data_IF_561522607678
#
_entry.id   IF_561522607678
#
_cell.length_a   1.000
_cell.length_b   1.000
_cell.length_c   1.000
_cell.angle_alpha   90.00
_cell.angle_beta   90.00
_cell.angle_gamma   90.00
#
_symmetry.space_group_name_H-M   'P 1'
#
loop_
_entity.id
_entity.type
_entity.pdbx_description
1 polymer ?
#
# COMPACT_ATOMS: atom_id res chain seq x y z
N UNK A 1 11.22 21.98 -1.74
CA UNK A 1 11.72 23.18 -2.04
C UNK A 1 12.35 22.90 -0.57
N UNK A 2 11.98 22.17 0.40
CA UNK A 2 12.15 22.15 1.73
C UNK A 2 13.49 21.16 2.23
N UNK A 3 13.61 20.51 1.12
CA UNK A 3 13.85 18.82 1.90
C UNK A 3 12.86 17.97 2.00
N UNK A 4 13.49 16.84 2.63
CA UNK A 4 12.67 15.82 3.06
C UNK A 4 14.18 15.14 4.27
N UNK A 5 13.06 14.56 5.42
CA UNK A 5 13.83 13.62 6.29
C UNK A 5 13.08 12.52 6.64
N UNK A 6 13.89 11.22 6.67
CA UNK A 6 13.54 10.20 7.66
C UNK A 6 13.47 10.35 8.59
N UNK A 7 13.81 11.39 9.65
CA UNK A 7 14.04 11.40 10.81
C UNK A 7 12.60 10.92 11.28
N UNK A 8 12.35 10.92 12.99
CA UNK A 8 11.32 10.39 13.63
C UNK A 8 11.08 11.02 15.02
N UNK A 9 10.01 11.36 14.80
CA UNK A 9 9.72 12.20 16.48
C UNK A 9 8.96 11.32 17.37
N UNK A 10 10.25 10.49 17.79
CA UNK A 10 9.45 9.64 19.04
C UNK A 10 9.83 9.55 20.95
N UNK A 11 10.33 10.13 20.90
CA UNK A 11 11.45 10.40 22.37
C UNK A 11 10.56 11.07 23.09
N UNK A 12 10.66 11.49 24.01
CA UNK A 12 10.19 12.77 24.42
C UNK A 12 10.68 13.68 24.50
N UNK A 13 11.82 13.97 24.54
CA UNK A 13 12.98 14.59 24.55
C UNK A 13 12.81 15.32 22.78
N UNK A 14 12.61 14.63 22.01
CA UNK A 14 12.63 15.52 20.60
C UNK A 14 10.69 15.89 20.63
N UNK A 15 9.69 15.26 20.74
CA UNK A 15 8.56 15.84 21.27
C UNK A 15 8.59 17.54 21.94
N UNK A 16 9.34 17.23 22.91
CA UNK A 16 9.69 18.68 24.01
C UNK A 16 10.34 19.33 23.25
N UNK A 17 10.99 18.96 22.08
CA UNK A 17 11.84 19.99 21.48
C UNK A 17 11.30 20.54 20.17
N UNK A 18 10.36 20.18 19.69
CA UNK A 18 9.52 20.35 18.55
C UNK A 18 8.25 21.32 19.35
N UNK A 19 8.12 21.07 20.50
CA UNK A 19 7.01 21.88 20.99
C UNK A 19 7.49 23.13 21.57
N UNK A 20 8.72 23.42 21.95
CA UNK A 20 9.82 24.18 22.34
C UNK A 20 9.86 25.49 21.49
N UNK A 21 9.93 24.87 19.99
CA UNK A 21 10.44 25.96 18.82
C UNK A 21 8.99 26.04 18.73
N UNK A 22 8.03 25.36 18.65
CA UNK A 22 6.52 26.01 17.68
C UNK A 22 6.18 27.10 19.05
N UNK A 23 6.55 26.93 20.12
CA UNK A 23 6.09 28.24 21.33
C UNK A 23 7.54 29.67 21.01
N UNK A 24 8.55 29.13 20.38
CA UNK A 24 9.34 29.84 20.22
C UNK A 24 8.99 30.90 18.88
N UNK A 25 9.03 30.19 18.16
CA UNK A 25 8.45 30.73 16.77
C UNK A 25 6.63 31.35 16.65
N UNK A 26 6.20 31.40 17.67
CA UNK A 26 4.70 31.48 17.73
C UNK A 26 4.11 30.82 16.95
N UNK A 27 4.08 29.73 16.42
CA UNK A 27 3.25 29.32 15.16
C UNK A 27 1.71 28.98 15.35
N UNK A 28 0.87 29.38 14.54
CA UNK A 28 -0.36 29.24 14.52
C UNK A 28 -0.76 27.63 14.61
N UNK A 29 -0.17 26.53 13.33
CA UNK A 29 -0.20 25.78 12.62
C UNK A 29 1.49 25.24 12.37
N UNK A 30 1.18 24.06 12.53
CA UNK A 30 2.24 23.01 11.84
C UNK A 30 1.54 21.87 10.95
N UNK A 31 2.30 21.83 9.67
CA UNK A 31 1.59 20.90 8.98
C UNK A 31 2.62 20.15 8.75
N UNK A 32 2.37 18.74 8.76
CA UNK A 32 3.19 17.54 8.65
C UNK A 32 2.69 17.12 7.15
N UNK A 33 3.66 16.44 6.51
CA UNK A 33 3.40 15.61 5.10
C UNK A 33 4.41 14.47 4.37
N UNK A 34 3.49 13.59 4.96
CA UNK A 34 3.97 12.50 4.71
C UNK A 34 3.17 10.94 4.43
N UNK A 35 3.83 9.63 4.93
CA UNK A 35 3.29 8.38 4.53
C UNK A 35 2.39 8.54 6.35
N UNK A 36 2.29 6.81 6.68
CA UNK A 36 2.17 6.15 7.58
C UNK A 36 3.21 6.89 9.20
N UNK A 37 4.48 6.80 8.49
CA UNK A 37 5.20 7.02 10.05
C UNK A 37 5.06 8.74 10.39
N UNK A 38 5.01 9.67 9.27
CA UNK A 38 4.63 11.32 9.38
C UNK A 38 3.67 11.70 9.96
N UNK A 39 2.71 11.06 10.30
CA UNK A 39 1.27 10.73 10.39
C UNK A 39 0.77 10.32 11.84
N UNK A 40 1.68 9.30 11.73
CA UNK A 40 1.94 8.94 13.48
C UNK A 40 2.55 10.09 14.21
N UNK A 41 3.49 10.57 13.48
CA UNK A 41 4.42 11.65 14.50
C UNK A 41 3.33 12.84 14.63
N UNK A 42 2.84 12.94 13.52
CA UNK A 42 1.95 14.02 13.46
C UNK A 42 0.68 14.33 14.76
N UNK A 43 0.38 12.69 15.00
CA UNK A 43 -0.65 12.61 15.85
C UNK A 43 -0.11 12.39 17.30
N UNK A 44 0.78 11.85 17.45
CA UNK A 44 1.77 12.09 18.74
C UNK A 44 1.56 13.84 19.00
N UNK A 45 2.10 14.89 18.52
CA UNK A 45 2.19 15.78 18.20
C UNK A 45 1.48 16.68 18.84
N UNK A 46 0.14 16.57 17.97
CA UNK A 46 -1.07 17.17 18.46
C UNK A 46 -1.56 16.90 19.71
N UNK A 47 -1.55 15.35 20.14
CA UNK A 47 -1.96 15.21 21.27
C UNK A 47 -1.15 15.95 22.57
N UNK A 48 -0.08 15.77 22.21
CA UNK A 48 1.25 16.41 23.57
C UNK A 48 0.95 18.02 23.38
N UNK A 49 1.05 18.68 22.37
CA UNK A 49 0.37 20.50 22.42
C UNK A 49 -0.93 20.73 23.05
N UNK A 50 -1.90 19.64 22.73
CA UNK A 50 -3.03 19.93 22.95
C UNK A 50 -3.17 19.62 25.03
N UNK A 51 -2.01 18.61 25.61
CA UNK A 51 -1.81 18.48 26.97
C UNK A 51 -1.04 19.90 27.49
N UNK A 52 -0.04 20.14 26.46
CA UNK A 52 0.68 21.11 27.21
C UNK A 52 0.03 22.81 26.96
N UNK A 53 -1.40 22.85 26.75
CA UNK A 53 -2.14 23.94 26.11
C UNK A 53 -1.33 24.56 25.22
N UNK A 54 -0.93 24.43 24.65
CA UNK A 54 -0.13 25.23 23.02
C UNK A 54 -0.72 25.73 22.13
N UNK A 55 -0.78 27.15 21.40
CA UNK A 55 -1.21 27.10 20.41
C UNK A 55 -1.83 26.63 19.08
N UNK A 56 -0.31 26.11 18.96
CA UNK A 56 -0.36 25.62 17.44
C UNK A 56 -0.86 24.40 17.51
N UNK A 57 -1.82 24.63 16.15
CA UNK A 57 -2.38 22.96 15.83
C UNK A 57 -1.92 22.45 14.91
N UNK A 58 -1.60 21.04 15.18
CA UNK A 58 -0.04 19.98 13.93
C UNK A 58 -1.83 19.39 12.82
N UNK A 59 -1.21 19.32 11.92
CA UNK A 59 -2.09 18.63 10.66
C UNK A 59 -1.48 17.49 10.05
N UNK A 60 -1.76 16.61 10.08
CA UNK A 60 -1.15 15.76 9.15
C UNK A 60 -1.91 15.65 7.59
N UNK A 61 -0.81 15.47 6.31
CA UNK A 61 -1.48 15.23 5.19
C UNK A 61 -0.89 13.68 4.79
N UNK A 62 -2.06 13.54 3.99
CA UNK A 62 -1.30 11.81 3.73
C UNK A 62 -1.00 11.71 2.51
N UNK A 63 0.54 11.62 2.34
CA UNK A 63 1.35 11.93 1.40
C UNK A 63 1.90 10.57 1.05
N UNK A 64 1.61 9.47 0.48
CA UNK A 64 2.64 8.19 0.13
C UNK A 64 2.23 8.11 -1.40
N UNK A 65 3.20 7.24 -1.81
CA UNK A 65 3.64 6.63 -3.22
C UNK A 65 3.04 4.86 -2.87
N UNK A 66 2.59 4.40 -1.67
CA UNK A 66 2.09 3.00 -1.61
C UNK A 66 1.09 2.89 -1.59
N UNK A 67 0.28 3.98 -1.51
CA UNK A 67 -0.95 3.67 -1.27
C UNK A 67 -1.83 3.44 0.16
N UNK A 68 -0.77 2.98 0.84
CA UNK A 68 -1.26 2.25 2.02
C UNK A 68 -1.55 3.22 3.59
N UNK A 69 -1.95 4.26 3.35
CA UNK A 69 -3.03 5.59 4.20
C UNK A 69 -4.10 5.65 4.30
N UNK A 70 -4.63 4.55 3.79
CA UNK A 70 -6.51 4.35 3.36
C UNK A 70 -7.09 3.83 4.61
N UNK A 71 -8.50 4.19 3.93
CA UNK A 71 -9.32 4.00 5.33
C UNK A 71 -10.78 4.76 4.94
N UNK A 72 -11.80 4.11 5.85
CA UNK A 72 -13.44 4.60 5.12
C UNK A 72 -13.18 6.51 4.95
N UNK A 73 -12.54 6.94 5.20
CA UNK A 73 -12.49 8.53 5.09
C UNK A 73 -11.33 9.30 4.35
N UNK A 74 -10.21 8.31 4.16
CA UNK A 74 -8.93 8.65 2.87
C UNK A 74 -9.00 7.74 1.95
N UNK A 75 -9.88 7.74 1.05
CA UNK A 75 -9.86 6.89 -0.35
C UNK A 75 -8.52 6.53 -1.38
N UNK A 76 -7.58 7.72 -0.93
CA UNK A 76 -6.68 7.73 -1.89
C UNK A 76 -5.44 8.37 -1.29
N UNK A 77 -4.00 8.49 -1.39
CA UNK A 77 -3.33 9.30 -1.10
C UNK A 77 -2.59 10.12 -2.07
N UNK A 78 -1.85 11.44 -1.82
CA UNK A 78 -1.04 12.38 -2.56
C UNK A 78 -0.25 11.76 -3.37
N UNK A 79 -0.01 11.60 -4.66
CA UNK A 79 1.18 10.63 -5.14
C UNK A 79 1.45 8.97 -5.82
N UNK A 80 -0.15 8.55 -5.48
CA UNK A 80 0.06 7.26 -5.88
C UNK A 80 -0.69 7.48 -6.99
N UNK A 81 -1.65 7.93 -7.48
CA UNK A 81 -2.02 8.11 -8.95
C UNK A 81 -0.74 8.54 -9.38
N UNK A 82 -0.03 9.30 -9.69
CA UNK A 82 1.21 9.72 -10.53
C UNK A 82 2.47 8.54 -10.29
N UNK A 83 2.29 7.90 -9.12
CA UNK A 83 3.67 7.20 -9.28
C UNK A 83 2.89 5.49 -10.13
N UNK A 84 1.71 5.18 -9.73
CA UNK A 84 0.78 4.14 -10.84
C UNK A 84 0.90 4.71 -12.30
N UNK A 85 1.30 6.11 -12.74
CA UNK A 85 0.79 6.15 -14.25
C UNK A 85 1.97 6.34 -14.73
N UNK A 86 3.60 6.72 -14.22
CA UNK A 86 5.13 6.87 -14.75
C UNK A 86 5.11 5.66 -14.69
N UNK A 87 4.84 4.24 -13.78
CA UNK A 87 5.27 2.94 -13.62
C UNK A 87 4.47 2.13 -14.85
N UNK A 88 3.45 1.97 -14.70
CA UNK A 88 2.68 1.74 -15.72
C UNK A 88 3.07 2.01 -17.51
N UNK A 89 3.57 3.21 -17.62
CA UNK A 89 3.87 3.72 -19.03
C UNK A 89 5.06 3.11 -19.07
N UNK A 90 6.11 2.92 -17.96
CA UNK A 90 7.80 2.26 -18.50
C UNK A 90 7.27 0.65 -18.50
N UNK A 91 6.68 0.04 -17.71
CA UNK A 91 6.09 -1.00 -17.58
C UNK A 91 5.42 -1.26 -19.40
N UNK A 92 4.98 -0.81 -19.42
CA UNK A 92 3.89 -0.58 -20.72
C UNK A 92 5.33 -0.62 -22.18
N UNK A 93 5.85 0.01 -21.76
CA UNK A 93 7.30 0.27 -22.85
C UNK A 93 7.90 -0.77 -23.21
N UNK A 94 8.47 -1.71 -21.59
CA UNK A 94 8.82 -2.89 -21.76
C UNK A 94 7.77 -3.88 -22.01
N UNK A 95 6.69 -4.06 -22.21
CA UNK A 95 5.88 -5.31 -22.78
C UNK A 95 5.13 -4.68 -24.14
N UNK A 96 5.49 -3.68 -24.91
CA UNK A 96 5.32 -3.40 -26.38
C UNK A 96 6.99 -3.71 -27.02
N UNK A 97 8.57 -3.45 -26.10
CA UNK A 97 9.45 -3.54 -26.79
C UNK A 97 9.21 -5.44 -26.55
N UNK A 98 8.81 -5.96 -25.25
CA UNK A 98 8.41 -7.61 -25.38
C UNK A 98 7.02 -7.72 -25.70
N UNK A 99 6.89 -7.52 -27.15
CA UNK A 99 6.33 -8.23 -27.78
C UNK A 99 6.73 -9.59 -28.62
N UNK A 100 7.96 -9.89 -27.89
CA UNK A 100 8.24 -10.62 -28.19
C UNK A 100 8.76 -11.62 -26.31
N UNK A 101 8.13 -11.12 -25.39
CA UNK A 101 8.03 -11.06 -24.05
C UNK A 101 6.75 -11.39 -22.96
N UNK A 102 5.84 -12.37 -22.63
CA UNK A 102 4.29 -11.97 -21.47
C UNK A 102 4.23 -12.39 -20.12
N UNK A 103 3.47 -11.78 -19.74
CA UNK A 103 4.03 -11.92 -17.71
C UNK A 103 3.48 -12.91 -16.55
N UNK A 104 3.90 -12.55 -15.50
CA UNK A 104 3.40 -13.36 -14.43
C UNK A 104 3.30 -12.36 -13.45
N UNK A 105 2.38 -11.95 -12.35
CA UNK A 105 2.15 -11.43 -11.55
C UNK A 105 2.22 -12.33 -10.12
N UNK A 106 3.48 -11.32 -9.28
CA UNK A 106 3.28 -12.52 -7.95
C UNK A 106 3.24 -10.84 -6.66
N UNK A 107 2.56 -10.58 -5.95
CA UNK A 107 2.52 -9.98 -5.07
C UNK A 107 1.70 -10.69 -3.45
N UNK A 108 0.55 -10.28 -2.80
CA UNK A 108 0.02 -10.35 -1.98
C UNK A 108 -0.47 -11.76 -1.80
N UNK A 109 -1.01 -12.75 -2.69
CA UNK A 109 -1.21 -14.17 -2.40
C UNK A 109 0.10 -14.64 -1.75
N UNK A 110 1.00 -14.47 -2.21
CA UNK A 110 2.55 -15.15 -1.16
C UNK A 110 2.38 -14.71 0.01
N UNK A 111 1.97 -13.62 0.68
CA UNK A 111 1.87 -13.72 1.62
C UNK A 111 0.62 -14.49 3.01
N UNK A 112 -0.53 -14.68 2.32
CA UNK A 112 -1.43 -15.36 2.78
C UNK A 112 -1.52 -16.69 2.23
N UNK A 113 -1.01 -17.24 1.32
CA UNK A 113 -0.70 -18.76 0.98
C UNK A 113 0.72 -18.98 1.38
N UNK A 114 1.65 -18.27 2.19
CA UNK A 114 2.92 -18.65 2.72
C UNK A 114 3.64 -19.28 2.29
N UNK A 115 3.96 -19.13 0.42
CA UNK A 115 4.58 -19.76 -0.07
C UNK A 115 6.01 -19.32 -0.17
N UNK A 116 6.85 -20.90 0.07
CA UNK A 116 8.59 -20.30 -0.19
C UNK A 116 8.67 -20.02 -0.96
N UNK A 117 10.56 -19.79 -1.28
CA UNK A 117 11.09 -19.13 -2.34
C UNK A 117 11.11 -20.21 -3.35
N UNK A 118 11.33 -21.04 -3.21
CA UNK A 118 11.32 -22.59 -4.16
C UNK A 118 10.17 -22.78 -4.40
N UNK A 119 8.66 -22.39 -3.85
CA UNK A 119 7.07 -22.34 -4.22
C UNK A 119 6.60 -21.65 -5.43
N UNK A 120 7.30 -20.02 -5.34
CA UNK A 120 7.30 -19.07 -5.74
C UNK A 120 7.71 -19.29 -7.64
N UNK A 121 9.66 -19.58 -7.25
CA UNK A 121 9.82 -20.27 -7.94
C UNK A 121 9.78 -21.11 -9.31
N UNK A 122 9.40 -22.65 -8.85
CA UNK A 122 8.03 -23.69 -9.42
C UNK A 122 7.21 -22.94 -10.13
N UNK A 123 6.58 -22.06 -9.36
CA UNK A 123 5.58 -21.28 -10.02
C UNK A 123 5.64 -20.16 -11.35
N UNK A 124 6.67 -19.93 -11.45
CA UNK A 124 7.20 -19.22 -12.33
C UNK A 124 8.09 -20.32 -13.61
N UNK A 125 8.59 -20.91 -13.63
CA UNK A 125 9.11 -22.09 -14.26
C UNK A 125 8.41 -22.96 -14.73
N UNK A 126 7.01 -23.38 -14.17
CA UNK A 126 5.58 -23.78 -14.76
C UNK A 126 5.05 -22.90 -15.72
N UNK A 127 4.95 -21.42 -15.12
CA UNK A 127 4.46 -20.43 -16.23
C UNK A 127 5.32 -20.37 -17.59
N UNK A 128 6.47 -20.59 -17.31
CA UNK A 128 7.43 -20.25 -18.30
C UNK A 128 7.39 -21.56 -19.55
N UNK A 129 7.20 -22.23 -18.84
CA UNK A 129 6.84 -23.91 -19.20
C UNK A 129 5.69 -23.92 -20.14
N UNK A 130 4.59 -23.57 -19.84
CA UNK A 130 3.04 -23.71 -20.19
C UNK A 130 3.13 -22.54 -21.24
N UNK A 131 3.68 -21.55 -21.35
CA UNK A 131 4.19 -20.62 -22.14
C UNK A 131 4.14 -20.76 -23.25
N UNK A 132 5.84 -21.60 -23.24
CA UNK A 132 6.73 -22.06 -24.04
C UNK A 132 6.09 -23.72 -25.12
N UNK A 133 4.97 -24.31 -24.24
CA UNK A 133 3.88 -25.30 -25.16
C UNK A 133 3.36 -24.59 -26.03
N UNK A 134 2.93 -23.38 -26.05
CA UNK A 134 1.95 -22.34 -26.71
C UNK A 134 3.30 -21.44 -28.24
N UNK A 135 4.47 -22.07 -28.02
CA UNK A 135 5.50 -21.17 -28.89
C UNK A 135 5.85 -19.81 -28.26
N UNK A 136 5.66 -19.80 -27.20
CA UNK A 136 5.50 -18.20 -26.31
C UNK A 136 7.11 -17.77 -25.30
N UNK A 137 7.87 -18.14 -25.83
CA UNK A 137 9.25 -18.22 -24.82
C UNK A 137 9.31 -17.20 -23.98
N UNK A 138 8.68 -16.27 -23.76
CA UNK A 138 9.37 -14.93 -23.36
C UNK A 138 8.04 -14.41 -22.24
N UNK A 139 8.29 -13.42 -21.28
CA UNK A 139 8.26 -13.19 -20.25
C UNK A 139 8.17 -11.76 -19.23
N UNK A 140 7.17 -11.19 -18.73
CA UNK A 140 7.02 -9.95 -17.79
C UNK A 140 6.78 -10.03 -16.88
N UNK A 141 8.09 -10.04 -15.44
CA UNK A 141 7.34 -10.39 -13.92
C UNK A 141 6.89 -8.87 -13.16
N UNK A 142 5.90 -9.04 -12.73
CA UNK A 142 6.06 -7.77 -11.85
C UNK A 142 5.85 -8.38 -10.22
N UNK A 143 7.21 -7.46 -9.72
CA UNK A 143 7.46 -8.25 -8.32
C UNK A 143 7.11 -6.96 -7.68
N UNK A 144 6.42 -7.34 -6.30
CA UNK A 144 6.48 -6.08 -5.26
C UNK A 144 7.86 -5.73 -4.52
N UNK A 145 8.32 -4.62 -4.50
CA UNK A 145 9.90 -4.36 -3.49
C UNK A 145 9.67 -5.42 -2.20
N UNK A 146 8.52 -5.02 -1.40
CA UNK A 146 8.25 -5.94 -0.19
C UNK A 146 7.98 -7.39 -0.32
N UNK A 147 8.07 -7.99 -2.00
CA UNK A 147 7.78 -9.52 -1.94
C UNK A 147 8.88 -10.12 -0.49
N UNK A 148 10.14 -10.14 -0.28
CA UNK A 148 10.83 -10.61 0.40
C UNK A 148 10.12 -10.71 1.80
N UNK A 149 9.67 -10.10 2.45
CA UNK A 149 9.22 -10.20 3.76
C UNK A 149 7.73 -10.92 3.61
N UNK A 150 7.22 -11.34 2.38
CA UNK A 150 6.54 -11.67 2.60
C UNK A 150 6.40 -13.51 2.43
N UNK A 151 7.49 -13.72 2.08
CA UNK A 151 8.27 -15.20 2.12
C UNK A 151 8.59 -15.41 3.20
N UNK A 152 8.12 -16.49 3.82
CA UNK A 152 8.04 -17.32 5.13
C UNK A 152 9.92 -17.63 5.57
N UNK A 153 10.16 -17.94 4.90
CA UNK A 153 12.01 -18.31 5.59
C UNK A 153 13.02 -16.84 5.38
N UNK A 154 12.25 -15.69 4.33
CA UNK A 154 13.26 -14.61 4.29
C UNK A 154 12.83 -13.77 5.51
N UNK A 155 11.72 -13.86 5.47
CA UNK A 155 11.15 -12.68 6.52
C UNK A 155 12.00 -13.53 8.03
N UNK A 156 11.64 -14.44 8.11
CA UNK A 156 12.31 -14.92 9.40
C UNK A 156 13.86 -14.79 9.63
N UNK A 157 14.65 -14.69 8.82
CA UNK A 157 16.36 -14.24 9.00
C UNK A 157 16.31 -12.70 8.99
N UNK A 158 15.42 -11.70 8.07
CA UNK A 158 15.14 -10.46 8.50
C UNK A 158 15.03 -10.33 9.74
N UNK A 159 13.53 -10.39 10.12
CA UNK A 159 13.83 -10.23 11.74
C UNK A 159 14.43 -10.81 12.81
N UNK A 160 15.56 -12.19 12.80
CA UNK A 160 16.29 -12.32 13.30
C UNK A 160 17.49 -11.17 13.14
N UNK A 161 17.87 -11.10 11.98
CA UNK A 161 18.95 -10.40 11.56
C UNK A 161 18.69 -8.47 12.09
N UNK A 162 17.58 -7.91 12.06
CA UNK A 162 16.93 -7.14 12.97
C UNK A 162 17.13 -7.22 14.34
N UNK A 163 16.52 -8.09 14.78
CA UNK A 163 16.82 -8.23 16.22
C UNK A 163 18.16 -8.09 17.01
N UNK A 164 18.87 -8.98 16.19
CA UNK A 164 20.45 -8.28 16.45
C UNK A 164 21.12 -7.11 16.40
N UNK A 165 20.37 -6.11 14.96
CA UNK A 165 20.71 -5.21 15.11
C UNK A 165 20.62 -4.17 16.59
N UNK A 166 19.02 -4.59 16.71
CA UNK A 166 18.42 -3.81 17.79
C UNK A 166 19.22 -3.92 19.61
N UNK A 167 20.13 -5.01 19.57
CA UNK A 167 21.23 -5.47 20.72
C UNK A 167 22.13 -4.86 20.18
N UNK A 168 22.77 -4.56 19.51
CA UNK A 168 23.64 -3.65 19.32
C UNK A 168 24.58 -4.55 18.62
N UNK A 169 24.52 -5.81 18.09
CA UNK A 169 25.72 -6.50 17.89
C UNK A 169 25.86 -6.19 16.49
N UNK A 170 27.50 -5.63 16.70
CA UNK A 170 27.93 -5.34 15.06
C UNK A 170 27.95 -6.08 13.59
N UNK A 171 28.08 -5.80 12.58
CA UNK A 171 27.87 -6.51 11.45
C UNK A 171 28.07 -7.91 10.85
N UNK A 172 29.67 -7.40 11.35
CA UNK A 172 30.69 -8.68 11.77
C UNK A 172 30.40 -10.18 12.09
N UNK A 173 29.69 -9.48 13.47
CA UNK A 173 29.42 -10.76 14.65
C UNK A 173 27.46 -10.99 13.98
N UNK A 174 27.34 -10.76 13.31
CA UNK A 174 25.86 -11.13 13.12
C UNK A 174 25.80 -12.56 12.60
N UNK A 175 26.65 -13.00 11.99
CA UNK A 175 26.73 -14.52 11.31
C UNK A 175 26.91 -15.37 12.73
N UNK A 176 28.00 -15.05 13.59
CA UNK A 176 27.77 -16.00 15.01
C UNK A 176 27.06 -16.13 15.72
N UNK A 177 25.64 -15.32 15.60
CA UNK A 177 24.60 -15.18 16.86
C UNK A 177 23.24 -15.82 16.09
N UNK A 178 23.21 -16.10 14.53
CA UNK A 178 22.32 -16.18 13.41
C UNK A 178 22.25 -17.77 14.54
N UNK A 179 20.85 -18.28 14.02
CA UNK A 179 19.85 -19.85 14.23
C UNK A 179 20.81 -20.63 13.79
N UNK A 180 21.12 -22.03 13.76
CA UNK A 180 21.13 -22.85 12.70
C UNK A 180 20.45 -22.87 11.27
N UNK A 181 19.36 -23.15 11.64
CA UNK A 181 18.25 -22.67 10.66
C UNK A 181 18.61 -21.31 9.69
N UNK A 182 18.64 -20.45 10.42
CA UNK A 182 19.18 -19.09 9.71
C UNK A 182 20.26 -18.97 8.70
N UNK A 183 21.34 -19.84 9.49
CA UNK A 183 22.64 -19.86 9.10
C UNK A 183 22.60 -20.44 7.44
N UNK A 184 21.66 -21.74 7.65
CA UNK A 184 21.47 -22.80 6.50
C UNK A 184 21.27 -21.63 5.64
N UNK A 185 19.77 -20.91 5.46
CA UNK A 185 19.63 -20.68 4.40
C UNK A 185 20.24 -19.21 4.13
N UNK A 186 20.87 -18.51 5.25
CA UNK A 186 21.84 -17.46 4.58
C UNK A 186 22.85 -17.67 4.16
N UNK A 187 23.54 -19.41 4.12
CA UNK A 187 24.66 -19.61 3.17
C UNK A 187 24.10 -20.05 1.39
N UNK A 188 22.58 -21.05 1.62
CA UNK A 188 22.16 -20.87 0.20
C UNK A 188 21.48 -19.87 -0.71
N UNK A 189 22.13 -18.50 -0.31
CA UNK A 189 21.66 -17.53 -0.73
C UNK A 189 22.88 -16.90 -1.55
N UNK A 190 23.11 -16.17 -2.47
CA UNK A 190 24.29 -15.26 -3.56
C UNK A 190 24.75 -14.60 -2.41
N UNK A 191 25.60 -14.70 -3.31
CA UNK A 191 27.07 -13.63 -2.21
C UNK A 191 26.45 -12.07 -2.20
N UNK A 192 25.78 -11.70 -3.57
CA UNK A 192 25.26 -10.15 -3.30
C UNK A 192 23.86 -10.15 -2.23
N UNK A 193 22.95 -11.04 -2.51
CA UNK A 193 22.10 -10.97 -0.96
C UNK A 193 22.27 -10.95 -0.13
N UNK A 194 23.44 -12.01 0.35
CA UNK A 194 24.53 -11.96 1.73
C UNK A 194 24.17 -10.60 1.98
N UNK A 195 25.07 -9.90 1.38
CA UNK A 195 25.30 -8.36 1.63
C UNK A 195 24.69 -7.60 1.86
N UNK A 196 23.52 -7.57 1.25
CA UNK A 196 22.45 -6.61 1.02
C UNK A 196 21.76 -6.97 2.40
N UNK A 197 21.46 -8.10 2.88
CA UNK A 197 20.74 -8.24 4.00
C UNK A 197 21.22 -8.26 5.47
N UNK A 198 22.79 -7.70 5.28
CA UNK A 198 23.68 -7.11 6.24
C UNK A 198 23.69 -5.72 6.44
N UNK A 199 22.86 -4.98 5.77
CA UNK A 199 22.78 -3.37 5.70
C UNK A 199 22.20 -3.18 6.77
N UNK A 200 22.78 -2.11 7.45
CA UNK A 200 22.02 -1.32 8.16
C UNK A 200 20.93 -0.91 8.19
N UNK A 201 19.69 -0.94 8.79
CA UNK A 201 18.63 -0.67 9.31
C UNK A 201 18.03 0.78 8.99
N UNK A 202 17.05 1.13 8.21
CA UNK A 202 16.34 2.17 8.35
C UNK A 202 16.26 3.46 9.16
N UNK A 203 16.46 4.71 8.88
CA UNK A 203 15.65 5.37 10.81
C UNK A 203 14.40 4.93 11.32
N UNK A 204 14.10 4.01 10.70
CA UNK A 204 12.56 3.53 11.45
C UNK A 204 12.81 2.02 11.81
N UNK A 205 14.02 1.85 12.01
CA UNK A 205 14.59 0.49 12.18
C UNK A 205 14.03 -1.03 11.21
N UNK A 206 13.59 -0.62 10.28
CA UNK A 206 13.10 -1.19 9.04
C UNK A 206 14.52 -1.91 8.05
N UNK A 207 14.08 -2.98 7.61
CA UNK A 207 15.45 -3.53 6.38
C UNK A 207 14.98 -2.67 5.34
N UNK A 208 16.25 -2.44 4.79
CA UNK A 208 16.60 -1.95 3.50
C UNK A 208 16.05 -2.40 1.96
N UNK A 209 14.54 -2.33 1.91
CA UNK A 209 13.94 -3.28 0.96
C UNK A 209 14.41 -2.71 -0.32
N UNK A 210 14.47 -1.90 -0.98
CA UNK A 210 15.06 -1.53 -1.78
C UNK A 210 16.36 -1.64 -2.84
N UNK A 211 17.38 -1.67 -1.54
CA UNK A 211 18.61 -2.74 -1.57
C UNK A 211 18.78 -3.94 -1.82
N UNK A 212 17.44 -4.56 -1.99
CA UNK A 212 18.02 -6.16 -1.79
C UNK A 212 17.06 -6.32 -3.09
N UNK A 213 17.95 -6.84 -3.94
CA UNK A 213 17.69 -7.26 -5.47
C UNK A 213 17.09 -8.62 -5.38
N UNK A 214 15.57 -8.72 -5.21
CA UNK A 214 15.07 -9.93 -5.11
C UNK A 214 14.54 -9.89 -6.43
N UNK A 215 14.14 -9.47 -7.55
CA UNK A 215 14.21 -9.96 -9.01
C UNK A 215 15.17 -10.62 -9.59
N UNK A 216 16.81 -10.13 -9.28
CA UNK A 216 17.67 -10.85 -9.25
C UNK A 216 18.15 -12.53 -9.01
N UNK A 217 17.57 -12.50 -7.40
CA UNK A 217 17.35 -13.53 -6.94
C UNK A 217 16.81 -14.46 -7.57
N UNK A 218 15.43 -14.05 -7.27
CA UNK A 218 14.53 -15.49 -8.60
C UNK A 218 14.96 -15.25 -9.67
N UNK A 219 15.26 -14.61 -10.82
CA UNK A 219 15.74 -15.08 -11.82
C UNK A 219 16.93 -15.60 -12.20
N UNK A 220 17.73 -15.82 -10.95
CA UNK A 220 18.84 -16.97 -11.21
C UNK A 220 18.30 -17.87 -10.57
N UNK A 221 17.15 -18.19 -9.46
CA UNK A 221 16.68 -19.35 -8.76
C UNK A 221 16.16 -20.00 -10.05
N UNK A 222 15.51 -19.51 -10.71
CA UNK A 222 14.43 -19.63 -12.42
C UNK A 222 15.13 -20.28 -12.90
N UNK A 223 16.36 -19.47 -13.59
CA UNK A 223 17.27 -19.81 -14.55
C UNK A 223 17.81 -21.36 -14.24
N UNK A 224 18.06 -21.67 -12.98
CA UNK A 224 18.90 -22.81 -12.16
C UNK A 224 17.92 -23.95 -12.33
N UNK A 225 16.87 -23.58 -12.34
CA UNK A 225 15.57 -24.79 -12.40
C UNK A 225 15.82 -24.74 -13.81
N UNK A 226 15.35 -23.19 -14.75
CA UNK A 226 14.60 -24.37 -16.05
C UNK A 226 15.71 -25.00 -17.24
N UNK A 227 17.19 -24.89 -16.23
CA UNK A 227 18.08 -25.40 -16.72
C UNK A 227 18.06 -26.89 -16.23
N UNK A 228 17.56 -26.93 -15.05
CA UNK A 228 17.83 -28.62 -14.76
C UNK A 228 16.59 -29.46 -15.31
N UNK A 229 14.92 -28.58 -15.57
CA UNK A 229 14.43 -29.25 -16.51
C UNK A 229 14.87 -29.37 -17.96
N UNK A 230 15.99 -28.59 -18.05
CA UNK A 230 16.12 -28.70 -20.00
C UNK A 230 16.64 -29.75 -20.28
N UNK A 231 17.62 -30.19 -18.99
CA UNK A 231 18.83 -31.43 -18.68
C UNK A 231 17.96 -32.56 -18.46
N UNK A 232 16.37 -32.63 -17.45
CA UNK A 232 15.85 -33.86 -17.72
C UNK A 232 14.82 -33.92 -18.58
N UNK A 233 14.34 -33.13 -19.57
CA UNK A 233 13.98 -33.89 -20.59
C UNK A 233 12.51 -33.25 -20.48
N UNK A 234 12.10 -32.32 -19.56
CA UNK A 234 10.65 -31.57 -19.35
C UNK A 234 10.20 -30.60 -19.39
N UNK A 235 11.58 -29.98 -19.97
CA UNK A 235 11.27 -29.03 -20.89
C UNK A 235 12.00 -28.59 -21.90
N UNK A 236 11.47 -28.02 -22.91
CA UNK A 236 11.64 -28.17 -24.84
C UNK A 236 11.58 -26.75 -25.09
N UNK A 237 11.61 -25.79 -24.49
CA UNK A 237 11.16 -24.69 -24.84
C UNK A 237 12.81 -23.69 -25.23
N UNK A 238 13.01 -22.73 -25.86
CA UNK A 238 13.90 -21.84 -25.58
C UNK A 238 15.00 -21.71 -24.45
N UNK A 239 16.86 -22.00 -24.42
CA UNK A 239 16.95 -21.46 -23.10
C UNK A 239 16.57 -20.02 -22.17
N UNK A 240 16.24 -20.07 -21.78
CA UNK A 240 15.70 -19.08 -20.37
C UNK A 240 16.89 -17.84 -20.42
N UNK A 241 16.48 -16.86 -20.23
CA UNK A 241 17.02 -15.24 -19.68
C UNK A 241 16.13 -14.46 -19.55
N UNK A 242 16.83 -13.62 -18.33
CA UNK A 242 15.94 -12.82 -18.09
C UNK A 242 16.79 -11.62 -17.87
N UNK A 243 15.94 -10.03 -17.79
CA UNK A 243 16.39 -9.07 -17.92
C UNK A 243 15.57 -8.28 -16.78
N UNK A 244 16.43 -7.82 -15.51
CA UNK A 244 15.67 -7.18 -14.48
C UNK A 244 15.58 -5.57 -14.22
N UNK A 245 14.56 -5.23 -14.18
CA UNK A 245 14.34 -3.62 -14.06
C UNK A 245 14.18 -3.39 -12.41
N UNK A 246 13.99 -2.53 -11.94
CA UNK A 246 13.64 -1.52 -10.66
C UNK A 246 13.24 -0.52 -10.80
N UNK A 247 12.03 -0.30 -10.71
CA UNK A 247 11.06 0.93 -10.89
C UNK A 247 10.99 1.59 -9.27
N UNK A 248 11.41 2.53 -9.06
CA UNK A 248 10.95 3.57 -7.79
C UNK A 248 11.23 4.77 -7.90
N UNK A 249 12.60 5.29 -7.24
CA UNK A 249 13.48 6.42 -7.64
C UNK A 249 12.45 7.38 -8.62
N UNK A 250 12.06 6.77 -10.09
CA UNK A 250 11.97 7.80 -11.40
C UNK A 250 11.00 8.71 -11.14
N UNK A 251 9.99 7.65 -10.52
CA UNK A 251 8.35 7.89 -10.28
C UNK A 251 8.16 9.05 -9.15
N UNK A 252 8.98 8.84 -8.36
CA UNK A 252 8.87 9.88 -7.18
C UNK A 252 9.23 11.26 -7.21
N UNK A 253 10.06 11.13 -8.57
CA UNK A 253 10.25 12.91 -8.20
C UNK A 253 9.63 13.45 -10.11
N UNK A 254 8.17 12.57 -10.29
CA UNK A 254 7.64 12.90 -11.68
C UNK A 254 6.88 14.24 -11.53
N UNK A 255 6.30 14.80 -12.57
CA UNK A 255 5.62 15.99 -12.43
C UNK A 255 4.08 14.80 -12.21
N UNK A 256 3.49 15.45 -10.77
CA UNK A 256 2.21 14.91 -10.63
C UNK A 256 1.23 14.66 -11.35
N UNK A 257 0.21 14.24 -11.70
CA UNK A 257 -1.10 14.00 -12.50
C UNK A 257 -2.05 14.94 -11.91
N UNK A 258 -3.05 15.42 -12.90
CA UNK A 258 -3.78 16.44 -12.57
C UNK A 258 -4.48 15.78 -11.46
N UNK A 259 -4.89 14.30 -11.05
CA UNK A 259 -5.62 13.84 -10.30
C UNK A 259 -4.69 14.64 -8.68
N UNK A 260 -4.03 14.19 -8.80
CA UNK A 260 -2.66 14.63 -7.59
C UNK A 260 -2.51 16.10 -7.39
N UNK A 261 -2.63 16.76 -8.41
CA UNK A 261 -2.34 18.08 -8.32
C UNK A 261 -3.95 19.10 -7.57
N UNK A 262 -4.99 18.16 -8.27
CA UNK A 262 -6.07 18.84 -7.46
C UNK A 262 -6.48 18.20 -6.47
N UNK A 263 -6.16 16.59 -5.99
CA UNK A 263 -6.27 16.50 -4.84
C UNK A 263 -5.20 17.15 -3.31
N UNK A 264 -4.44 17.20 -3.91
CA UNK A 264 -3.23 17.55 -2.99
C UNK A 264 -3.78 19.10 -2.74
N UNK A 265 -3.88 20.22 -3.45
CA UNK A 265 -5.06 21.35 -3.60
C UNK A 265 -5.48 21.00 -2.46
N UNK A 266 -7.03 20.06 -2.54
CA UNK A 266 -8.04 20.21 -2.49
C UNK A 266 -7.80 19.62 -0.63
N UNK A 267 -7.07 19.02 -0.09
CA UNK A 267 -6.61 18.49 1.00
C UNK A 267 -5.80 19.56 1.95
N UNK A 268 -5.13 20.85 1.26
CA UNK A 268 -4.45 21.90 1.75
C UNK A 268 -5.52 22.95 2.43
N UNK A 269 -7.15 22.69 1.41
CA UNK A 269 -8.05 23.61 1.82
C UNK A 269 -8.73 23.20 3.08
N UNK A 270 -8.50 21.94 3.24
CA UNK A 270 -9.62 21.64 4.67
C UNK A 270 -9.16 22.58 6.04
N UNK A 271 -10.01 23.11 6.31
CA UNK A 271 -9.92 24.76 7.46
C UNK A 271 -9.90 23.72 8.42
N UNK A 272 -10.62 22.54 8.59
CA UNK A 272 -11.35 21.96 10.02
C UNK A 272 -11.07 20.45 10.71
N UNK A 273 -10.58 20.38 12.06
CA UNK A 273 -10.07 19.03 12.49
C UNK A 273 -11.20 19.23 13.93
N UNK A 274 -12.05 18.33 13.45
CA UNK A 274 -13.04 18.09 14.75
C UNK A 274 -12.49 17.51 16.04
N UNK A 275 -12.22 18.02 17.03
CA UNK A 275 -11.82 17.74 17.98
C UNK A 275 -13.20 15.97 18.23
N UNK A 276 -13.03 15.01 19.05
CA UNK A 276 -14.13 13.88 19.47
C UNK A 276 -13.61 14.42 20.88
N UNK A 277 -14.52 14.31 21.91
CA UNK A 277 -14.17 14.37 23.28
C UNK A 277 -14.52 13.00 23.96
N UNK A 278 -13.38 12.82 24.75
CA UNK A 278 -13.41 11.90 25.72
C UNK A 278 -12.80 10.52 26.04
N UNK A 279 -11.58 10.62 24.23
CA UNK A 279 -10.64 9.64 24.51
C UNK A 279 -9.49 9.74 25.34
N UNK A 280 -9.55 9.18 26.89
CA UNK A 280 -8.51 9.12 27.29
C UNK A 280 -7.40 7.62 26.94
N UNK A 281 -6.57 8.12 26.19
CA UNK A 281 -5.78 7.07 25.19
C UNK A 281 -4.64 6.65 26.14
N UNK A 282 -4.75 5.35 26.33
CA UNK A 282 -3.62 4.53 26.99
C UNK A 282 -2.65 4.34 25.99
N UNK A 283 -1.62 4.96 26.31
CA UNK A 283 -0.18 4.29 24.97
C UNK A 283 0.08 5.54 24.06
N UNK A 284 1.27 5.16 23.00
CA UNK A 284 1.23 5.77 21.96
C UNK A 284 0.35 5.54 20.74
N UNK A 285 0.27 6.96 20.03
CA UNK A 285 -0.84 6.50 19.03
C UNK A 285 0.43 5.97 17.91
N UNK A 286 -0.22 5.23 17.05
CA UNK A 286 0.44 4.31 15.94
C UNK A 286 -0.57 4.37 15.03
N UNK A 287 0.07 4.69 13.90
CA UNK A 287 -0.98 4.48 12.50
C UNK A 287 -0.01 3.47 12.00
N UNK A 288 -0.54 2.53 11.41
CA UNK A 288 -0.29 1.15 10.93
C UNK A 288 -0.57 1.22 8.92
N UNK A 289 0.50 1.22 8.04
CA UNK A 289 0.00 1.06 6.63
C UNK A 289 -1.17 -0.49 6.62
N UNK A 290 -1.92 0.42 5.57
CA UNK A 290 -2.96 -0.70 4.85
C UNK A 290 -2.96 -1.91 4.22
N UNK A 291 -2.73 -3.09 4.29
CA UNK A 291 -2.28 -4.10 3.27
C UNK A 291 -3.60 -4.20 1.78
N UNK A 292 -3.00 -4.68 1.03
CA UNK A 292 -4.09 -4.88 -0.20
C UNK A 292 -5.25 -6.06 0.30
N UNK A 293 -6.63 -5.41 0.21
CA UNK A 293 -7.53 -5.96 0.61
C UNK A 293 -7.95 -7.43 -0.43
N UNK A 294 -7.41 -8.64 -0.32
CA UNK A 294 -7.75 -9.69 -1.00
C UNK A 294 -8.81 -10.24 -1.06
N UNK A 295 -9.95 -9.84 -0.20
CA UNK A 295 -11.18 -10.09 -0.42
C UNK A 295 -12.00 -8.53 -1.32
N UNK A 296 -10.72 -7.24 -1.55
CA UNK A 296 -11.40 -6.28 -2.22
C UNK A 296 -11.96 -6.24 -3.76
N UNK A 297 -12.16 -5.41 -4.22
CA UNK A 297 -12.85 -5.66 -6.17
C UNK A 297 -11.65 -5.29 -6.75
N UNK A 298 -10.72 -4.92 -6.43
CA UNK A 298 -9.32 -4.31 -7.30
C UNK A 298 -8.74 -5.77 -7.16
N UNK A 299 -8.48 -6.34 -6.17
CA UNK A 299 -7.71 -8.00 -6.49
C UNK A 299 -8.82 -8.77 -6.91
N UNK A 300 -10.12 -9.00 -6.48
CA UNK A 300 -10.86 -9.99 -7.49
C UNK A 300 -11.14 -9.67 -8.93
N UNK A 301 -10.87 -8.24 -9.18
CA UNK A 301 -10.76 -7.93 -10.73
C UNK A 301 -8.90 -8.60 -11.46
N UNK A 302 -8.49 -8.32 -10.98
CA UNK A 302 -7.06 -9.48 -11.08
C UNK A 302 -7.24 -11.07 -11.15
N UNK A 303 -7.82 -11.37 -9.92
CA UNK A 303 -7.74 -12.55 -10.09
C UNK A 303 -8.41 -13.24 -11.13
N UNK A 304 -9.93 -12.14 -11.67
CA UNK A 304 -10.83 -12.97 -12.45
C UNK A 304 -10.25 -12.75 -14.07
N UNK A 305 -9.38 -12.06 -14.13
CA UNK A 305 -8.58 -11.54 -15.23
C UNK A 305 -6.78 -12.65 -15.15
N UNK A 306 -6.49 -13.30 -14.33
CA UNK A 306 -5.30 -13.55 -14.40
C UNK A 306 -4.37 -14.73 -15.17
N UNK A 307 -5.72 -16.01 -15.04
CA UNK A 307 -4.94 -16.47 -15.68
C UNK A 307 -4.96 -16.48 -17.65
N UNK A 308 -5.78 -14.83 -17.90
CA UNK A 308 -5.72 -14.60 -19.50
C UNK A 308 -5.08 -14.33 -19.37
N UNK A 309 -4.50 -12.85 -18.36
CA UNK A 309 -2.90 -12.25 -18.09
C UNK A 309 -1.47 -13.18 -18.37
N UNK A 310 -1.68 -13.80 -17.17
CA UNK A 310 -1.02 -15.12 -17.66
C UNK A 310 -0.62 -15.63 -19.05
N UNK A 311 -1.93 -16.76 -19.85
CA UNK A 311 -1.53 -17.36 -20.96
C UNK A 311 -1.46 -16.65 -22.24
N UNK A 312 -2.55 -15.38 -21.75
CA UNK A 312 -2.89 -14.34 -23.23
C UNK A 312 -2.44 -13.06 -23.13
N UNK A 313 -1.49 -12.64 -24.69
CA UNK A 313 -0.78 -11.73 -24.79
C UNK A 313 -1.92 -10.11 -24.92
N UNK A 314 -3.15 -10.01 -23.49
CA UNK A 314 -3.13 -8.72 -23.64
C UNK A 314 -3.07 -7.50 -23.25
N UNK A 315 -1.63 -7.17 -23.78
CA UNK A 315 -0.75 -5.99 -23.29
C UNK A 315 -1.88 -4.53 -23.55
N UNK A 316 -1.82 -3.47 -22.81
CA UNK A 316 -2.00 -2.00 -22.75
C UNK A 316 -1.07 -1.26 -22.70
N UNK A 317 -0.49 -0.54 -23.27
CA UNK A 317 -0.11 1.14 -23.56
C UNK A 317 -1.00 2.05 -22.79
N UNK A 318 -0.45 2.57 -21.49
CA UNK A 318 -1.76 3.56 -21.39
C UNK A 318 -1.00 4.61 -21.85
N UNK A 319 0.25 5.11 -22.58
CA UNK A 319 0.77 6.12 -22.61
C UNK A 319 1.21 7.35 -21.55
N UNK A 320 2.16 8.36 -21.66
CA UNK A 320 2.42 8.79 -20.50
C UNK A 320 1.02 9.29 -20.16
N UNK A 321 1.37 10.90 -19.02
CA UNK A 321 0.62 11.12 -18.19
C UNK A 321 -0.15 12.36 -19.05
N UNK A 322 -0.90 12.20 -19.46
CA UNK A 322 -2.03 13.63 -19.72
C UNK A 322 -2.35 14.79 -19.05
N UNK A 323 -1.83 15.73 -19.42
CA UNK A 323 -2.01 17.27 -18.54
C UNK A 323 -3.13 18.17 -19.14
N UNK A 324 -3.79 17.90 -20.48
CA UNK A 324 -4.64 18.69 -21.29
C UNK A 324 -5.67 17.05 -22.09
N UNK A 325 -7.09 17.51 -22.09
CA UNK A 325 -7.73 16.84 -23.67
C UNK A 325 -7.60 15.43 -22.94
N UNK A 326 -8.18 14.30 -23.56
CA UNK A 326 -8.78 12.93 -23.39
C UNK A 326 -8.09 12.42 -22.79
N UNK A 327 -8.08 12.30 -21.05
CA UNK A 327 -7.38 11.56 -20.24
C UNK A 327 -6.69 11.84 -19.00
N UNK A 328 -6.85 13.11 -19.21
CA UNK A 328 -6.18 14.09 -18.50
C UNK A 328 -6.77 13.90 -16.54
N UNK A 329 -8.33 13.92 -16.84
CA UNK A 329 -8.76 13.24 -15.57
C UNK A 329 -9.21 11.59 -15.58
N UNK A 330 -8.22 10.71 -15.82
CA UNK A 330 -7.99 9.92 -15.69
C UNK A 330 -7.71 9.32 -14.55
N UNK A 331 -8.49 8.58 -13.55
CA UNK A 331 -7.59 8.11 -12.27
C UNK A 331 -7.15 6.58 -12.73
N UNK A 332 -6.59 5.84 -11.61
CA UNK A 332 -6.03 4.57 -10.91
C UNK A 332 -7.14 3.88 -11.43
N UNK A 333 -7.33 2.78 -11.76
CA UNK A 333 -8.16 1.35 -11.55
C UNK A 333 -8.51 1.02 -10.36
N UNK A 334 -7.62 0.78 -9.51
CA UNK A 334 -8.27 0.36 -8.09
C UNK A 334 -9.30 1.44 -7.52
N UNK A 335 -9.42 2.69 -7.71
CA UNK A 335 -9.84 3.90 -7.32
C UNK A 335 -11.23 4.13 -7.85
N UNK A 336 -11.21 3.87 -9.46
CA UNK A 336 -12.43 3.53 -9.90
C UNK A 336 -12.97 2.26 -10.01
N UNK A 337 -12.80 1.32 -9.65
CA UNK A 337 -12.93 -0.08 -8.95
C UNK A 337 -14.03 0.09 -7.33
N UNK A 338 -12.98 0.82 -6.69
CA UNK A 338 -13.40 1.07 -5.21
C UNK A 338 -14.97 2.22 -5.58
N UNK A 339 -15.08 3.21 -6.23
CA UNK A 339 -15.80 4.28 -6.57
C UNK A 339 -17.32 3.19 -6.97
N UNK A 340 -16.89 2.58 -7.63
CA UNK A 340 -18.19 1.64 -8.02
C UNK A 340 -18.70 0.57 -7.31
N UNK A 341 -17.98 -0.11 -6.18
CA UNK A 341 -19.07 -0.33 -4.67
C UNK A 341 -19.17 0.56 -3.77
N UNK A 342 -18.90 2.17 -4.22
CA UNK A 342 -19.54 3.12 -3.26
C UNK A 342 -20.99 3.36 -3.93
N UNK A 343 -21.28 3.81 -5.05
CA UNK A 343 -21.85 3.86 -6.13
C UNK A 343 -22.94 2.67 -6.21
N UNK A 344 -22.75 1.88 -6.09
CA UNK A 344 -23.21 0.41 -6.02
C UNK A 344 -24.40 0.12 -4.64
N UNK A 345 -23.44 0.09 -3.89
CA UNK A 345 -23.84 0.12 -1.82
C UNK A 345 -24.81 1.36 -1.96
N UNK A 346 -24.71 2.30 -2.79
CA UNK A 346 -25.77 3.77 -2.81
C UNK A 346 -27.07 3.19 -3.16
N UNK A 347 -27.05 2.68 -4.76
CA UNK A 347 -27.96 2.09 -5.37
C UNK A 347 -29.10 0.97 -4.66
N UNK A 348 -28.01 0.29 -3.95
CA UNK A 348 -28.70 -0.87 -3.16
C UNK A 348 -29.51 -0.42 -2.11
N UNK A 349 -29.12 0.21 -1.57
CA UNK A 349 -29.89 1.58 -0.25
C UNK A 349 -30.70 2.16 -0.51
N UNK A 350 -30.90 2.65 -2.21
CA UNK A 350 -31.94 3.04 -2.63
C UNK A 350 -33.05 2.06 -2.84
N UNK A 351 -32.28 1.02 -3.30
CA UNK A 351 -33.61 -0.38 -3.65
C UNK A 351 -33.72 -0.59 -2.58
N UNK A 352 -33.45 -0.77 -1.44
CA UNK A 352 -33.88 -1.18 0.21
C UNK A 352 -35.54 -0.43 0.41
N UNK A 353 -35.10 0.98 0.09
CA UNK A 353 -35.83 2.21 0.31
C UNK A 353 -37.15 1.83 -0.71
N UNK A 354 -36.85 1.76 -1.56
CA UNK A 354 -38.18 1.68 -2.41
C UNK A 354 -38.88 0.21 -2.25
N UNK A 355 -37.97 -0.89 -2.31
CA UNK A 355 -39.08 -2.01 -1.49
C UNK A 355 -39.93 -1.82 -0.02
N UNK A 356 -38.88 -1.14 1.41
CA UNK A 356 -40.15 -0.45 1.88
C UNK A 356 -41.34 0.31 1.66
N UNK A 357 -40.62 1.57 0.80
CA UNK A 357 -41.67 1.90 0.23
C UNK A 357 -43.11 0.82 -0.35
N UNK A 358 -42.58 0.26 -1.21
CA UNK A 358 -43.30 -0.86 -1.54
C UNK A 358 -44.33 -1.62 -0.56
N UNK A 359 -43.84 -2.28 0.71
CA UNK A 359 -45.09 -2.48 1.09
C UNK A 359 -45.40 -1.73 2.41
N UNK A 360 -44.58 -0.34 2.46
CA UNK A 360 -45.81 0.62 3.51
C UNK A 360 -46.66 1.52 2.28
N UNK A 361 -47.58 0.48 1.30
CA UNK A 361 -48.72 1.39 0.83
C UNK A 361 -50.24 1.26 1.42
N UNK A 362 -51.01 2.10 1.16
CA UNK A 362 -52.09 2.11 1.05
C UNK A 362 -52.93 0.96 1.53
N UNK A 363 -53.36 0.74 2.52
CA UNK A 363 -54.02 -0.96 2.86
C UNK A 363 -52.82 -1.78 3.95
N UNK A 364 -51.72 -1.11 3.90
CA UNK A 364 -50.56 -2.06 5.23
C UNK A 364 -50.86 -1.85 6.21
N UNK A 365 -50.69 -3.11 7.15
CA UNK A 365 -51.27 -3.07 8.53
C UNK A 365 -50.59 -2.00 9.49
N UNK A 366 -51.09 -1.39 10.71
CA UNK A 366 -50.94 -0.73 11.32
C UNK A 366 -49.41 -0.50 12.09
N UNK A 367 -49.21 -2.10 12.30
CA UNK A 367 -48.12 -2.83 13.01
C UNK A 367 -46.64 -2.71 11.79
N UNK A 368 -46.66 -2.88 10.86
CA UNK A 368 -46.13 -2.92 9.80
C UNK A 368 -45.78 -1.37 9.65
N UNK A 369 -46.65 -0.48 9.30
CA UNK A 369 -45.62 1.19 9.26
C UNK A 369 -45.24 1.57 10.40
N UNK A 370 -45.86 1.17 11.81
CA UNK A 370 -45.03 1.84 12.93
C UNK A 370 -44.15 1.10 13.27
N UNK A 371 -43.73 -0.26 12.79
CA UNK A 371 -41.99 -0.59 12.80
C UNK A 371 -41.41 -0.72 11.57
N UNK A 372 -41.68 0.06 10.19
CA UNK A 372 -40.80 1.23 9.39
C UNK A 372 -40.68 2.52 10.18
N UNK A 373 -41.58 3.16 10.30
CA UNK A 373 -41.37 3.98 11.08
C UNK A 373 -40.70 4.29 12.01
N UNK A 374 -40.45 3.42 13.23
CA UNK A 374 -39.16 3.56 14.56
C UNK A 374 -38.30 3.01 13.58
N UNK A 375 -37.85 2.13 12.63
CA UNK A 375 -36.56 1.62 12.18
C UNK A 375 -36.06 2.72 11.41
N UNK A 376 -36.66 3.69 10.69
CA UNK A 376 -36.42 4.84 9.79
C UNK A 376 -35.63 5.67 10.69
N UNK A 377 -36.61 5.98 11.75
CA UNK A 377 -36.54 7.23 12.55
C UNK A 377 -35.02 6.89 13.30
N UNK A 378 -34.78 5.87 13.77
CA UNK A 378 -33.42 5.40 14.44
C UNK A 378 -32.47 5.55 13.37
N UNK A 379 -32.53 4.74 12.28
CA UNK A 379 -31.54 5.12 11.10
C UNK A 379 -31.20 6.58 11.49
N UNK A 380 -32.04 7.43 11.14
CA UNK A 380 -31.78 9.18 10.51
C UNK A 380 -31.27 9.64 11.50
N UNK A 381 -31.27 8.95 13.15
CA UNK A 381 -30.93 9.55 14.40
C UNK A 381 -29.38 9.26 14.57
N UNK A 382 -29.27 8.20 13.85
CA UNK A 382 -27.91 7.66 14.72
C UNK A 382 -26.97 8.10 13.38
N UNK A 383 -27.50 8.16 11.88
CA UNK A 383 -27.06 8.61 10.75
C UNK A 383 -26.75 10.37 10.92
N UNK A 384 -27.53 10.97 11.22
CA UNK A 384 -27.24 12.31 11.96
C UNK A 384 -26.68 12.69 12.77
N UNK A 385 -26.40 12.38 14.17
CA UNK A 385 -25.54 12.07 14.78
C UNK A 385 -23.91 11.51 14.29
N UNK A 386 -23.59 11.02 13.03
CA UNK A 386 -22.57 10.66 12.28
C UNK A 386 -22.72 11.75 11.83
N UNK A 387 -23.48 12.47 11.08
CA UNK A 387 -23.04 13.37 10.08
C UNK A 387 -22.95 14.91 10.04
N UNK A 388 -23.79 15.22 11.91
CA UNK A 388 -23.77 16.76 12.17
C UNK A 388 -22.76 17.04 13.08
N UNK A 389 -21.85 18.61 12.64
CA UNK A 389 -20.91 19.02 13.09
C UNK A 389 -21.69 19.40 14.86
N UNK A 390 -21.04 18.75 15.69
CA UNK A 390 -21.37 19.42 16.94
C UNK A 390 -21.07 20.41 17.07
N UNK A 391 -22.00 21.48 17.73
CA UNK A 391 -22.30 23.37 18.11
C UNK A 391 -23.81 23.06 18.29
N UNK A 392 -23.95 23.18 19.85
CA UNK A 392 -23.69 24.44 20.59
C UNK A 392 -24.79 24.23 21.70
N UNK A 393 -24.35 24.77 23.40
CA UNK A 393 -24.60 25.37 23.97
C UNK A 393 -26.07 24.77 24.70
N UNK A 394 -26.31 24.75 26.07
CA UNK A 394 -26.73 25.33 26.99
C UNK A 394 -26.10 25.37 28.04
N UNK A 395 -25.61 26.88 27.94
CA UNK A 395 -26.21 27.84 29.12
C UNK A 395 -27.20 27.22 30.51
N UNK A 396 -26.33 27.01 31.55
CA UNK A 396 -27.68 27.38 32.45
C UNK A 396 -27.27 27.61 33.62
N UNK A 397 -26.66 28.73 34.80
CA UNK A 397 -26.97 29.44 35.63
C UNK A 397 -26.00 28.91 36.76
#
# INVERSE_FOLDING_TARGET
MLGRTKDQIRTTEQVNAALNTCRALKLDGLVIIGGVTSNTDAAQLAETFEEAKCQTRVVGVPVTLYGDLKNQFVEADVGFDTICKVNTQLISNICTDALSAEKVILSEDVSSSKLTLFDITKRICDAVQARAEQDKHYGVILLPEGLIESIPELHAILQEINSLHKRGVSGDKILEHLSPWATALYEFLPPYIKKQLLLSPESDDSPQLSQIETEKLLAQLVETEMNERSKSGTYKGKKFNSICHFFGYQARGSLPSKFDCDYAYAMMTVKRLSHGPGVSLIGKPSIHPVPVDLKGKPYELLLRNAEKLLMDDLYRNPGPIQYEGSGADSKTTTLCVEDQDYMGRVKDLQSYLDKVKTIVKPGCSQEVLKAALCSMSSLIEILSLMSSPSSKNQTCL
#
